data_IF_064851917351
#
_entry.id   IF_064851917351
#
_cell.length_a   1.000
_cell.length_b   1.000
_cell.length_c   1.000
_cell.angle_alpha   90.00
_cell.angle_beta   90.00
_cell.angle_gamma   90.00
#
_symmetry.space_group_name_H-M   'P 1'
#
loop_
_entity.id
_entity.type
_entity.pdbx_description
1 polymer ?
#
# COMPACT_ATOMS: atom_id res chain seq x y z
N UNK A 1 -9.30 -17.56 -8.45
CA UNK A 1 -8.09 -17.20 -7.79
C UNK A 1 -8.16 -16.15 -7.02
N UNK A 2 -8.29 -16.95 -5.48
CA UNK A 2 -8.05 -15.95 -4.23
C UNK A 2 -7.06 -15.90 -3.87
N UNK A 3 -6.29 -14.58 -4.34
CA UNK A 3 -5.20 -13.93 -3.36
C UNK A 3 -5.16 -14.14 -2.07
N UNK A 4 -4.14 -14.57 -1.59
CA UNK A 4 -3.94 -15.39 0.12
C UNK A 4 -3.93 -14.08 0.75
N UNK A 5 -5.07 -13.54 1.86
CA UNK A 5 -5.52 -12.15 2.56
C UNK A 5 -4.49 -12.90 3.89
N UNK A 6 -3.28 -11.81 3.68
CA UNK A 6 -2.08 -11.51 4.58
C UNK A 6 -3.56 -11.30 5.81
N UNK A 7 -2.93 -11.64 6.86
CA UNK A 7 -3.37 -11.31 8.40
C UNK A 7 -2.69 -10.33 9.15
N UNK A 8 -1.55 -9.74 8.37
CA UNK A 8 -0.75 -8.64 8.92
C UNK A 8 -1.33 -7.47 8.32
N UNK A 9 -1.48 -5.98 9.02
CA UNK A 9 -1.83 -5.01 8.64
C UNK A 9 -0.97 -4.23 7.30
N UNK A 10 -0.25 -4.73 7.05
CA UNK A 10 0.37 -4.19 5.48
C UNK A 10 0.01 -4.88 4.10
N UNK A 11 -0.40 -6.20 4.59
CA UNK A 11 -1.07 -7.39 3.34
C UNK A 11 -2.77 -6.73 3.76
N UNK A 12 -3.20 -6.54 4.17
CA UNK A 12 -4.75 -5.82 3.88
C UNK A 12 -4.73 -4.67 3.36
N UNK A 13 -3.69 -3.80 3.52
CA UNK A 13 -3.72 -2.44 2.72
C UNK A 13 -3.27 -2.52 1.31
N UNK A 14 -2.14 -3.79 1.09
CA UNK A 14 -1.70 -4.03 -0.36
C UNK A 14 -2.97 -4.69 -0.82
N UNK A 15 -3.72 -5.66 -0.32
CA UNK A 15 -4.61 -6.13 -1.14
C UNK A 15 -5.73 -4.97 -1.63
N UNK A 16 -6.02 -3.96 -0.40
CA UNK A 16 -7.19 -3.06 -0.86
C UNK A 16 -6.36 -1.98 -1.90
N UNK A 17 -5.54 -1.45 -2.09
CA UNK A 17 -4.60 -0.85 -3.09
C UNK A 17 -4.52 -2.11 -4.09
N UNK A 18 -4.53 -3.07 -4.63
CA UNK A 18 -4.41 -3.84 -5.58
C UNK A 18 -6.21 -3.93 -6.36
N UNK A 19 -6.80 -4.01 -5.39
CA UNK A 19 -8.50 -4.44 -6.00
C UNK A 19 -8.89 -3.14 -6.37
N UNK A 20 -8.61 -1.47 -5.37
CA UNK A 20 -8.82 -0.39 -6.37
C UNK A 20 -8.16 -0.17 -7.43
N UNK A 21 -6.73 -0.57 -7.75
CA UNK A 21 -6.24 -0.52 -9.04
C UNK A 21 -6.73 -1.34 -10.07
N UNK A 22 -7.35 -2.22 -9.34
CA UNK A 22 -7.91 -3.28 -10.70
C UNK A 22 -9.36 -2.82 -11.01
N UNK A 23 -10.23 -1.73 -10.53
CA UNK A 23 -11.18 -1.56 -10.56
C UNK A 23 -11.34 0.49 -11.39
N UNK A 24 -10.08 0.91 -10.61
CA UNK A 24 -10.23 2.63 -10.80
C UNK A 24 -8.89 3.19 -11.74
N UNK A 25 -7.96 2.04 -12.00
CA UNK A 25 -6.68 2.52 -12.56
C UNK A 25 -6.19 3.54 -12.26
N UNK A 26 -5.99 3.90 -10.79
CA UNK A 26 -5.63 4.44 -9.82
C UNK A 26 -3.92 4.26 -10.23
N UNK A 27 -3.13 5.65 -10.30
CA UNK A 27 -1.90 5.96 -10.51
C UNK A 27 -0.77 5.34 -9.55
N UNK A 28 -1.51 6.41 -8.15
CA UNK A 28 -0.75 6.76 -7.17
C UNK A 28 -1.20 6.40 -5.92
N UNK A 29 -0.66 6.16 -5.05
CA UNK A 29 -1.25 5.59 -3.81
C UNK A 29 -0.45 7.03 -2.69
N UNK A 30 -0.91 7.95 -1.72
CA UNK A 30 -0.53 8.57 -0.81
C UNK A 30 -1.19 8.00 0.45
N UNK A 31 -0.63 7.88 1.24
CA UNK A 31 -0.43 7.45 2.48
C UNK A 31 0.18 8.10 3.67
N UNK A 32 -1.35 8.80 4.53
CA UNK A 32 -1.00 9.43 5.92
C UNK A 32 -0.57 8.78 6.75
N UNK A 33 0.75 8.63 7.34
CA UNK A 33 1.13 8.30 8.39
C UNK A 33 -0.35 8.23 9.75
N UNK A 34 -0.78 9.29 9.89
CA UNK A 34 -1.28 9.69 11.15
C UNK A 34 -2.24 8.55 11.17
N UNK A 35 -2.94 7.70 10.37
CA UNK A 35 -3.81 7.03 10.67
C UNK A 35 -3.18 5.66 11.70
N UNK A 36 -2.20 5.59 12.01
CA UNK A 36 -1.62 4.74 13.24
C UNK A 36 -0.84 3.50 12.44
N UNK A 37 -0.23 3.97 11.02
CA UNK A 37 0.48 3.06 10.51
C UNK A 37 2.12 2.82 11.69
N UNK A 38 2.34 1.47 12.25
CA UNK A 38 3.39 1.56 13.06
C UNK A 38 4.40 1.83 12.22
N UNK A 39 5.57 2.21 12.60
CA UNK A 39 7.12 2.12 12.12
C UNK A 39 7.26 1.06 11.15
N UNK A 40 7.81 1.54 9.75
CA UNK A 40 8.14 0.99 8.60
C UNK A 40 6.45 0.35 8.04
N UNK A 41 5.63 0.70 8.41
CA UNK A 41 4.44 -0.22 7.73
C UNK A 41 4.30 0.38 6.06
N UNK A 42 4.66 1.38 5.73
CA UNK A 42 5.01 1.74 4.35
C UNK A 42 5.66 1.00 3.77
N UNK A 43 6.80 0.66 4.13
CA UNK A 43 7.74 0.05 3.40
C UNK A 43 7.61 -1.52 3.43
N UNK A 44 6.64 -1.82 4.35
CA UNK A 44 6.13 -3.23 4.13
C UNK A 44 5.25 -3.12 3.42
N UNK A 45 4.02 -2.42 3.09
CA UNK A 45 3.07 -1.97 2.18
C UNK A 45 3.88 -2.14 0.80
N UNK A 46 4.94 -1.17 0.20
CA UNK A 46 5.88 -1.69 -0.39
C UNK A 46 6.36 -2.23 -0.95
N UNK A 47 7.25 -3.31 -0.16
CA UNK A 47 7.43 -4.32 -0.41
C UNK A 47 6.56 -5.43 -0.68
N UNK A 48 5.53 -5.39 -0.10
CA UNK A 48 4.06 -6.60 -0.51
C UNK A 48 3.64 -6.11 -1.88
N UNK A 49 3.37 -4.87 -2.20
CA UNK A 49 3.33 -4.61 -4.04
C UNK A 49 3.72 -5.20 -4.70
N UNK A 50 5.26 -4.94 -4.37
CA UNK A 50 6.37 -6.21 -5.51
C UNK A 50 6.48 -7.34 -5.50
N UNK A 51 5.47 -8.04 -4.70
CA UNK A 51 5.45 -9.30 -4.88
C UNK A 51 4.30 -9.66 -5.52
N UNK A 52 3.19 -8.20 -6.41
CA UNK A 52 2.59 -8.95 -7.11
C UNK A 52 2.53 -8.74 -8.51
N UNK A 53 2.05 -8.66 -9.30
CA UNK A 53 2.40 -8.17 -10.99
C UNK A 53 2.55 -7.19 -11.42
N UNK A 54 3.78 -6.74 -12.49
CA UNK A 54 3.98 -5.44 -12.77
C UNK A 54 2.88 -4.61 -12.23
N UNK A 55 2.15 -4.81 -13.27
CA UNK A 55 1.03 -3.78 -13.42
C UNK A 55 0.67 -3.39 -11.75
N UNK A 56 0.56 -3.70 -11.06
CA UNK A 56 0.39 -3.22 -9.62
C UNK A 56 0.93 -2.30 -8.46
N UNK A 57 2.45 -2.43 -9.68
CA UNK A 57 3.73 -1.07 -8.81
C UNK A 57 3.36 -0.07 -9.35
N UNK A 58 2.66 0.54 -8.07
CA UNK A 58 2.78 2.21 -8.35
C UNK A 58 2.88 2.85 -7.52
N UNK A 59 3.43 3.73 -7.46
CA UNK A 59 3.93 4.74 -6.12
C UNK A 59 3.18 4.70 -5.08
N UNK A 60 3.83 4.49 -3.93
CA UNK A 60 3.23 4.56 -2.62
C UNK A 60 4.12 5.51 -1.83
N UNK A 61 3.49 7.16 -1.69
CA UNK A 61 4.26 7.49 -0.85
C UNK A 61 3.30 8.25 0.60
N UNK A 62 4.22 8.74 1.63
CA UNK A 62 3.20 9.43 2.15
C UNK A 62 3.45 10.60 2.37
N UNK A 63 2.04 11.11 2.88
CA UNK A 63 1.03 12.15 2.76
C UNK A 63 2.14 13.51 3.24
N UNK A 64 2.60 14.20 2.23
CA UNK A 64 3.41 15.49 2.36
C UNK A 64 2.70 16.22 3.71
N UNK A 65 3.21 15.99 4.87
CA UNK A 65 1.75 16.89 5.78
C UNK A 65 2.02 16.75 7.58
N UNK A 66 3.07 15.63 8.12
CA UNK A 66 3.45 15.80 9.51
C UNK A 66 4.27 14.78 9.98
N UNK A 67 5.78 14.91 9.00
CA UNK A 67 6.97 14.70 9.62
C UNK A 67 8.20 14.65 8.97
N UNK A 68 8.33 16.02 9.00
CA UNK A 68 10.09 16.65 8.58
C UNK A 68 10.48 16.73 10.45
N UNK A 69 11.17 16.11 10.80
CA UNK A 69 11.56 16.61 12.39
C UNK A 69 12.63 15.16 12.75
#
# INVERSE_FOLDING_TARGET
MAMAHSTKPAGAVTQAIADIRMVLDIEEVVIDESVGLTDGMLDRVRKSLQAFPARFNLPVTPTQGGGAG
#
